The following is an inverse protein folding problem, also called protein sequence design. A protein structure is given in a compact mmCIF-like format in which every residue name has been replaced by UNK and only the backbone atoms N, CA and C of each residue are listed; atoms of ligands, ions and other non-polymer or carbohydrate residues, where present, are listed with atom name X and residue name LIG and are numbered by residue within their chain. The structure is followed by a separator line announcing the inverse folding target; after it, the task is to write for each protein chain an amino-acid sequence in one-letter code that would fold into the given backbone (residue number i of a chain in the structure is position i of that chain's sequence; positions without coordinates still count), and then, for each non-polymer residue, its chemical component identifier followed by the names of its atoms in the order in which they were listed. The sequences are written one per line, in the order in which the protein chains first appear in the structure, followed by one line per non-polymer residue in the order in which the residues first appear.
data_IF_321839050744
#
_entry.id   IF_321839050744
#
_cell.length_a   1.000
_cell.length_b   1.000
_cell.length_c   1.000
_cell.angle_alpha   90.00
_cell.angle_beta   90.00
_cell.angle_gamma   90.00
#
_symmetry.space_group_name_H-M   'P 1'
#
loop_
_entity.id
_entity.type
_entity.pdbx_description
1 polymer ?
#
# COMPACT_ATOMS: atom_id res chain seq x y z
N UNK A 1 -9.50 13.43 21.33
CA UNK A 1 -8.79 12.16 20.76
C UNK A 1 -10.00 12.23 19.61
N UNK A 2 -9.83 12.28 18.21
CA UNK A 2 -10.87 12.25 17.47
C UNK A 2 -10.62 10.70 16.75
N UNK A 3 -11.41 10.09 17.36
CA UNK A 3 -11.99 8.73 16.92
C UNK A 3 -12.58 8.43 15.53
N UNK A 4 -12.05 8.33 14.32
CA UNK A 4 -11.78 8.01 13.36
C UNK A 4 -12.54 7.11 13.23
N UNK A 5 -13.87 6.53 12.90
CA UNK A 5 -14.71 5.35 12.65
C UNK A 5 -13.07 4.78 11.64
N UNK A 6 -12.68 3.49 11.78
CA UNK A 6 -11.63 2.82 11.03
C UNK A 6 -12.43 2.53 9.50
N UNK A 7 -14.00 1.84 9.72
CA UNK A 7 -14.68 1.40 8.50
C UNK A 7 -15.74 2.52 8.41
N UNK A 8 -16.11 2.58 7.17
CA UNK A 8 -17.29 3.37 6.60
C UNK A 8 -18.37 2.97 7.02
N UNK A 9 -19.54 3.43 7.21
CA UNK A 9 -21.14 2.84 7.77
C UNK A 9 -21.52 1.83 6.91
N UNK A 10 -21.35 1.69 5.19
CA UNK A 10 -21.50 1.26 4.27
C UNK A 10 -20.45 -0.42 4.49
N UNK A 11 -19.14 0.22 4.73
CA UNK A 11 -18.52 -1.38 5.06
C UNK A 11 -18.74 -2.45 6.43
N UNK A 12 -19.32 -1.55 7.51
CA UNK A 12 -20.03 -2.32 8.28
C UNK A 12 -21.39 -2.66 8.09
N UNK A 13 -22.06 -2.46 7.45
CA UNK A 13 -23.07 -2.92 6.59
C UNK A 13 -23.15 -4.42 5.88
N UNK A 14 -21.34 -4.04 5.15
CA UNK A 14 -21.16 -4.63 4.34
C UNK A 14 -20.64 -6.41 5.02
N UNK A 15 -19.89 -5.92 6.11
CA UNK A 15 -19.40 -7.10 7.06
C UNK A 15 -20.75 -7.77 8.23
N UNK A 16 -21.74 -6.92 8.68
CA UNK A 16 -22.89 -7.68 9.07
C UNK A 16 -23.28 -8.40 7.82
N UNK A 17 -23.53 -8.24 6.97
CA UNK A 17 -24.31 -9.33 5.46
C UNK A 17 -23.41 -10.03 5.45
N UNK A 18 -22.16 -10.39 5.36
CA UNK A 18 -21.54 -11.52 5.46
C UNK A 18 -21.22 -12.41 6.08
N UNK A 19 -21.05 -12.01 7.90
CA UNK A 19 -20.98 -12.65 9.04
C UNK A 19 -22.47 -13.68 8.89
N UNK A 20 -23.75 -12.54 8.63
CA UNK A 20 -25.30 -13.44 8.66
C UNK A 20 -24.78 -14.24 7.94
N UNK A 21 -24.67 -14.47 6.82
CA UNK A 21 -24.17 -15.22 5.68
C UNK A 21 -23.77 -16.65 5.84
N UNK A 22 -22.62 -16.26 6.45
CA UNK A 22 -21.72 -17.28 7.00
C UNK A 22 -22.55 -17.59 7.83
N UNK A 23 -23.14 -17.10 9.05
CA UNK A 23 -24.15 -18.23 10.18
C UNK A 23 -25.22 -18.84 9.48
N UNK A 24 -25.75 -18.41 8.54
CA UNK A 24 -26.96 -19.35 7.96
C UNK A 24 -26.62 -20.23 6.92
N UNK A 25 -24.88 -20.49 6.78
CA UNK A 25 -24.31 -21.63 6.36
C UNK A 25 -24.48 -21.96 4.83
N UNK A 26 -25.07 -21.13 3.93
CA UNK A 26 -25.46 -21.17 2.75
C UNK A 26 -24.26 -21.66 1.93
N UNK A 27 -22.73 -21.59 2.37
CA UNK A 27 -21.64 -21.68 1.50
C UNK A 27 -21.32 -22.87 1.28
N UNK A 28 -21.05 -23.22 -0.24
CA UNK A 28 -21.09 -24.88 -0.18
C UNK A 28 -19.18 -24.28 -0.69
N UNK A 29 -18.83 -25.37 -0.25
CA UNK A 29 -17.38 -25.67 -0.46
C UNK A 29 -17.05 -26.01 -2.33
N UNK A 30 -16.09 -25.20 -2.68
CA UNK A 30 -15.42 -25.06 -4.05
C UNK A 30 -15.19 -26.92 -4.58
N UNK A 31 -15.53 -27.07 -5.71
CA UNK A 31 -14.97 -28.70 -6.01
C UNK A 31 -13.74 -28.87 -6.27
N UNK A 32 -13.13 -29.68 -6.10
CA UNK A 32 -11.59 -30.32 -5.26
C UNK A 32 -10.81 -29.41 -6.91
N UNK A 33 -11.36 -29.28 -7.85
CA UNK A 33 -10.85 -28.48 -9.27
C UNK A 33 -10.90 -27.61 -9.81
N UNK A 34 -12.10 -26.80 -9.15
CA UNK A 34 -12.05 -25.20 -9.00
C UNK A 34 -11.21 -24.82 -7.97
N UNK A 35 -11.11 -25.41 -6.51
CA UNK A 35 -9.93 -24.63 -6.06
C UNK A 35 -8.58 -24.80 -6.39
N UNK A 36 -8.33 -26.23 -7.05
CA UNK A 36 -7.47 -26.14 -7.54
C UNK A 36 -6.98 -24.84 -8.33
N UNK A 37 -7.60 -24.83 -9.36
CA UNK A 37 -7.33 -23.70 -10.00
C UNK A 37 -7.42 -22.10 -9.83
N UNK A 38 -8.45 -21.82 -9.25
CA UNK A 38 -8.37 -20.42 -8.10
C UNK A 38 -7.22 -20.53 -7.45
N UNK A 39 -6.89 -21.28 -6.86
CA UNK A 39 -5.04 -21.49 -5.85
C UNK A 39 -3.87 -21.12 -7.14
N UNK A 40 -4.08 -21.84 -8.30
CA UNK A 40 -3.25 -21.54 -9.04
C UNK A 40 -3.52 -20.09 -9.30
N UNK A 41 -4.43 -19.30 -10.04
CA UNK A 41 -4.49 -18.12 -10.31
C UNK A 41 -4.52 -16.95 -8.98
N UNK A 42 -4.97 -17.53 -7.80
CA UNK A 42 -4.37 -16.37 -6.92
C UNK A 42 -2.85 -16.27 -6.48
N UNK A 43 -2.03 -17.77 -7.21
CA UNK A 43 -0.73 -17.49 -6.81
C UNK A 43 -0.23 -16.88 -7.64
N UNK A 44 -0.37 -16.92 -8.65
CA UNK A 44 -0.11 -15.97 -9.94
C UNK A 44 0.04 -14.65 -10.00
N UNK A 45 -1.56 -14.20 -9.37
CA UNK A 45 -1.82 -12.22 -8.98
C UNK A 45 -0.69 -12.04 -7.84
N UNK A 46 -0.74 -13.01 -6.87
CA UNK A 46 -0.22 -12.26 -5.82
C UNK A 46 1.43 -12.03 -6.17
N UNK A 47 2.19 -13.28 -6.40
CA UNK A 47 3.29 -13.22 -7.24
C UNK A 47 3.40 -11.73 -8.17
N UNK A 48 2.96 -11.51 -8.78
CA UNK A 48 2.89 -10.68 -10.42
C UNK A 48 2.33 -9.01 -9.31
N UNK A 49 1.69 -9.13 -8.37
CA UNK A 49 1.66 -7.85 -7.49
C UNK A 49 2.66 -7.62 -6.84
N UNK A 50 3.53 -8.66 -6.12
CA UNK A 50 4.67 -8.52 -5.32
C UNK A 50 6.09 -7.76 -6.18
N UNK A 51 6.13 -8.89 -7.31
CA UNK A 51 7.07 -8.21 -8.12
C UNK A 51 7.02 -6.63 -9.01
N UNK A 52 5.34 -6.39 -9.38
CA UNK A 52 5.20 -4.96 -9.40
C UNK A 52 5.36 -3.93 -8.45
N UNK A 53 5.00 -4.42 -7.48
CA UNK A 53 5.40 -3.39 -6.10
C UNK A 53 6.98 -3.68 -5.56
N UNK A 54 7.41 -4.32 -6.08
CA UNK A 54 9.23 -4.37 -5.30
C UNK A 54 10.19 -4.48 -6.39
N UNK A 55 9.74 -4.21 -7.74
CA UNK A 55 10.70 -3.64 -8.68
C UNK A 55 11.15 -2.18 -8.71
N UNK A 56 12.22 -2.00 -8.42
CA UNK A 56 12.57 -0.51 -7.96
C UNK A 56 13.31 0.11 -9.63
N UNK A 57 13.74 1.15 -9.57
CA UNK A 57 13.98 1.77 -10.72
C UNK A 57 15.12 2.41 -9.62
N UNK A 58 16.53 2.92 -10.32
CA UNK A 58 17.32 3.78 -9.76
C UNK A 58 17.33 4.90 -10.87
N UNK A 59 17.66 6.30 -10.18
CA UNK A 59 17.08 7.63 -11.05
C UNK A 59 19.09 8.36 -10.63
N UNK A 60 19.19 8.75 -11.38
CA UNK A 60 20.46 9.77 -11.04
C UNK A 60 19.92 11.09 -11.02
N UNK A 61 19.86 12.39 -10.54
CA UNK A 61 19.86 13.60 -10.03
C UNK A 61 20.67 14.17 -9.88
N UNK A 62 20.92 15.57 -10.57
CA UNK A 62 21.75 16.33 -10.03
C UNK A 62 20.95 17.33 -9.49
N UNK A 63 21.52 18.08 -8.26
CA UNK A 63 21.01 19.03 -7.67
C UNK A 63 22.17 19.89 -7.27
N UNK A 64 21.93 21.27 -6.39
CA UNK A 64 23.03 22.13 -6.04
C UNK A 64 23.47 21.86 -4.63
N UNK A 65 24.71 22.01 -4.72
CA UNK A 65 25.45 21.22 -3.47
C UNK A 65 24.70 22.11 -2.43
N UNK A 66 24.75 23.16 -1.79
CA UNK A 66 23.94 24.33 -0.90
C UNK A 66 22.38 23.47 -0.83
N UNK A 67 21.48 22.78 -1.54
CA UNK A 67 20.18 22.05 -1.52
C UNK A 67 20.56 20.83 -0.83
N UNK A 68 21.71 20.18 -0.78
CA UNK A 68 21.93 18.73 -0.73
C UNK A 68 22.57 19.11 1.01
N UNK A 69 23.05 20.07 0.95
CA UNK A 69 23.53 20.49 2.77
C UNK A 69 22.08 20.87 3.64
N UNK A 70 20.84 22.03 2.79
CA UNK A 70 19.63 21.86 3.65
C UNK A 70 18.59 20.90 3.96
N UNK A 71 18.80 19.71 2.82
CA UNK A 71 18.21 18.63 2.70
C UNK A 71 18.67 18.07 4.00
N UNK A 72 20.05 17.42 4.23
CA UNK A 72 20.25 16.79 5.16
C UNK A 72 20.28 17.27 6.64
N UNK A 73 20.27 18.53 6.63
CA UNK A 73 19.70 19.05 7.99
C UNK A 73 18.06 18.98 8.01
N UNK A 74 17.47 18.85 7.34
CA UNK A 74 16.18 18.84 7.21
C UNK A 74 15.67 17.06 7.56
N UNK A 75 16.99 16.59 7.28
CA UNK A 75 16.60 14.92 7.35
C UNK A 75 17.24 14.62 8.63
N UNK A 76 18.44 15.04 9.41
CA UNK A 76 18.97 15.05 10.41
C UNK A 76 17.64 15.63 11.47
N UNK A 77 17.24 16.26 11.72
CA UNK A 77 16.10 17.04 12.21
C UNK A 77 14.35 16.10 12.09
N UNK A 78 14.33 15.21 11.45
CA UNK A 78 13.20 14.06 11.04
C UNK A 78 13.95 13.16 12.03
N UNK A 79 15.43 12.99 12.22
CA UNK A 79 15.87 11.62 12.18
C UNK A 79 15.72 10.41 11.43
N UNK A 80 16.27 10.78 10.53
CA UNK A 80 16.22 10.06 8.89
C UNK A 80 17.14 10.15 8.37
N UNK A 81 17.38 9.21 7.43
CA UNK A 81 18.94 9.26 6.54
C UNK A 81 18.63 10.36 5.40
N UNK A 82 19.03 11.47 4.67
CA UNK A 82 18.68 12.40 3.87
C UNK A 82 18.01 11.80 2.61
N UNK A 83 18.24 10.67 1.80
CA UNK A 83 18.10 9.65 0.98
C UNK A 83 16.56 9.13 1.02
N UNK A 84 16.56 9.02 1.95
CA UNK A 84 15.13 8.48 2.44
C UNK A 84 14.13 9.82 2.72
N UNK A 85 14.68 10.85 2.90
CA UNK A 85 13.72 12.19 2.93
C UNK A 85 13.67 11.99 1.33
N UNK A 86 14.29 12.68 0.31
CA UNK A 86 14.13 13.00 -1.13
C UNK A 86 13.15 11.69 -1.51
N UNK A 87 13.61 10.35 -1.34
CA UNK A 87 12.56 9.18 -1.71
C UNK A 87 11.32 9.17 -1.57
N UNK A 88 10.95 10.25 0.31
CA UNK A 88 9.69 9.90 0.40
C UNK A 88 8.99 11.26 -0.17
N UNK A 89 9.62 12.40 -0.44
CA UNK A 89 8.86 13.56 -1.03
C UNK A 89 8.95 13.25 -2.53
N UNK A 90 9.65 12.46 -3.44
CA UNK A 90 9.34 11.89 -4.66
C UNK A 90 7.53 11.01 -4.82
N UNK A 91 7.87 10.02 -3.77
CA UNK A 91 6.63 9.39 -3.62
C UNK A 91 5.59 9.98 -3.00
N UNK A 92 5.53 10.99 -2.20
CA UNK A 92 4.68 12.05 -2.36
C UNK A 92 4.16 12.40 -3.33
N UNK A 93 4.99 13.00 -3.77
CA UNK A 93 4.52 14.09 -5.43
C UNK A 93 4.06 12.85 -6.48
N UNK A 94 4.41 11.81 -6.35
CA UNK A 94 3.93 10.87 -7.55
C UNK A 94 2.68 10.79 -7.19
N UNK A 95 2.28 10.24 -5.77
CA UNK A 95 0.91 10.68 -4.92
C UNK A 95 -0.08 11.23 -5.33
N UNK A 96 0.32 12.49 -5.28
CA UNK A 96 -0.03 13.88 -5.45
C UNK A 96 -0.83 14.66 -4.50
N UNK A 97 0.01 13.74 -3.18
CA UNK A 97 -0.32 14.38 -1.74
C UNK A 97 0.92 16.13 -1.44
N UNK A 98 1.52 16.26 -2.05
CA UNK A 98 2.05 17.67 -2.22
C UNK A 98 1.03 18.52 -3.06
N UNK A 99 0.27 19.10 -2.47
CA UNK A 99 -0.57 20.28 -2.91
C UNK A 99 0.25 21.76 -2.94
N UNK A 100 0.30 22.45 -4.15
CA UNK A 100 1.44 23.30 -4.40
C UNK A 100 0.19 24.84 -3.98
#
# INVERSE_FOLDING_TARGET
MNNKKLYSDEEIELFQALEDDIEKGSHQPLSAQELAEKKVFFKAVAISTIEKKTKKKSLNIRLFEDDIEKIKVIALEQGLPYQTLISSVIHKLAIKQIQG
#
